data_IF_865704530223
#
_entry.id   IF_865704530223
#
_cell.length_a   1.000
_cell.length_b   1.000
_cell.length_c   1.000
_cell.angle_alpha   90.00
_cell.angle_beta   90.00
_cell.angle_gamma   90.00
#
_symmetry.space_group_name_H-M   'P 1'
#
loop_
_entity.id
_entity.type
_entity.pdbx_description
1 polymer ?
#
# COMPACT_ATOMS: atom_id res chain seq x y z
N UNK A 1 25.91 5.89 -27.83
CA UNK A 1 24.38 6.57 -27.21
C UNK A 1 24.79 5.29 -26.11
N UNK A 2 25.08 5.69 -24.96
CA UNK A 2 25.39 4.89 -23.58
C UNK A 2 24.42 4.86 -22.81
N UNK A 3 24.08 4.04 -22.44
CA UNK A 3 22.50 3.86 -21.83
C UNK A 3 23.46 3.39 -20.60
N UNK A 4 22.79 4.68 -19.79
CA UNK A 4 22.95 4.94 -18.15
C UNK A 4 21.75 3.79 -17.67
N UNK A 5 22.92 2.86 -17.18
CA UNK A 5 22.29 1.56 -16.43
C UNK A 5 22.76 2.51 -14.56
N UNK A 6 21.36 3.62 -14.58
CA UNK A 6 21.48 4.17 -13.24
C UNK A 6 21.01 2.78 -12.24
N UNK A 7 21.77 2.23 -11.38
CA UNK A 7 21.54 1.57 -10.16
C UNK A 7 20.87 3.01 -9.27
N UNK A 8 20.34 3.17 -8.46
CA UNK A 8 19.67 4.15 -7.73
C UNK A 8 20.49 3.27 -6.14
N UNK A 9 21.81 4.10 -5.91
CA UNK A 9 22.52 3.62 -4.64
C UNK A 9 21.42 3.60 -3.48
N UNK A 10 20.34 4.21 -3.59
CA UNK A 10 19.64 4.50 -2.19
C UNK A 10 18.85 3.11 -2.00
N UNK A 11 18.43 2.59 -3.04
CA UNK A 11 17.40 1.20 -2.67
C UNK A 11 18.49 0.00 -2.37
N UNK A 12 18.24 -0.27 -1.12
CA UNK A 12 19.20 -1.58 -0.56
C UNK A 12 17.17 -2.08 -0.49
N UNK A 13 16.90 -3.24 -0.61
CA UNK A 13 16.26 -3.99 -0.62
C UNK A 13 16.10 -4.27 0.88
N UNK A 14 15.29 -3.80 1.95
CA UNK A 14 15.06 -4.37 3.17
C UNK A 14 15.16 -6.10 3.25
N UNK A 15 15.83 -6.06 4.21
CA UNK A 15 15.66 -8.05 4.62
C UNK A 15 14.06 -8.28 4.44
N UNK A 16 14.20 -9.92 3.37
CA UNK A 16 12.72 -10.51 3.24
C UNK A 16 11.90 -9.93 4.60
N UNK A 17 10.29 -9.14 4.26
CA UNK A 17 9.35 -9.31 4.56
C UNK A 17 9.26 -10.89 5.74
N UNK A 18 9.19 -10.51 7.04
CA UNK A 18 9.45 -11.41 7.97
C UNK A 18 7.88 -12.05 8.14
N UNK A 19 7.53 -12.96 8.45
CA UNK A 19 6.17 -13.24 8.60
C UNK A 19 6.26 -12.15 10.67
N UNK A 20 4.84 -11.61 10.33
CA UNK A 20 4.88 -10.45 11.06
C UNK A 20 5.04 -8.67 10.84
N UNK A 21 5.79 -8.87 9.75
CA UNK A 21 6.15 -7.80 9.11
C UNK A 21 4.96 -6.69 8.37
N UNK A 22 3.61 -7.29 8.22
CA UNK A 22 2.36 -6.97 8.02
C UNK A 22 2.15 -5.81 8.80
N UNK A 23 1.61 -4.35 7.82
CA UNK A 23 1.77 -3.03 8.24
C UNK A 23 0.23 -3.25 8.93
N UNK A 24 -0.34 -2.78 10.31
CA UNK A 24 -1.00 -3.35 11.55
C UNK A 24 -2.64 -2.55 10.87
N UNK A 25 -2.15 -1.34 10.27
CA UNK A 25 -3.60 -0.90 10.16
C UNK A 25 -4.22 -1.50 8.74
N UNK A 26 -3.33 -1.98 7.81
CA UNK A 26 -3.70 -2.44 6.32
C UNK A 26 -3.88 -3.86 6.79
N UNK A 27 -3.81 -4.65 8.19
CA UNK A 27 -4.16 -5.67 8.37
C UNK A 27 -5.66 -5.77 8.98
N UNK A 28 -6.14 -5.10 9.97
CA UNK A 28 -7.19 -4.60 10.55
C UNK A 28 -8.20 -4.19 9.42
N UNK A 29 -7.69 -3.29 8.35
CA UNK A 29 -8.30 -2.72 6.89
C UNK A 29 -8.99 -4.29 6.57
N UNK A 30 -8.40 -4.90 6.35
CA UNK A 30 -8.58 -6.01 5.69
C UNK A 30 -9.45 -7.43 6.34
N UNK A 31 -9.00 -7.43 7.49
CA UNK A 31 -10.00 -8.44 8.25
C UNK A 31 -11.18 -7.65 8.81
N UNK A 32 -11.09 -6.41 8.63
CA UNK A 32 -12.87 -5.37 8.55
C UNK A 32 -13.73 -5.94 7.41
N UNK A 33 -12.81 -5.78 6.22
CA UNK A 33 -13.47 -5.93 4.55
C UNK A 33 -13.23 -7.08 4.09
N UNK A 34 -12.74 -7.82 4.20
CA UNK A 34 -13.08 -9.22 3.48
C UNK A 34 -14.17 -9.96 3.50
N UNK A 35 -15.03 -10.56 2.55
CA UNK A 35 -16.25 -10.71 2.48
C UNK A 35 -16.14 -12.53 1.89
N UNK A 36 -16.66 -13.31 2.58
CA UNK A 36 -16.48 -14.96 1.93
C UNK A 36 -15.40 -15.55 2.45
N UNK A 37 -14.91 -16.52 1.78
CA UNK A 37 -13.90 -17.55 2.69
C UNK A 37 -12.65 -17.62 1.69
N UNK A 38 -12.51 -17.56 0.44
CA UNK A 38 -11.70 -17.58 -0.96
C UNK A 38 -10.78 -16.38 -0.92
N UNK A 39 -9.75 -16.16 -0.84
CA UNK A 39 -8.66 -14.88 -0.85
C UNK A 39 -8.07 -14.84 -1.96
N UNK A 40 -7.62 -13.98 -3.04
CA UNK A 40 -7.04 -13.68 -4.05
C UNK A 40 -5.87 -12.51 -3.93
N UNK A 41 -4.97 -13.07 -3.46
CA UNK A 41 -3.62 -11.81 -2.89
C UNK A 41 -2.80 -11.34 -4.61
N UNK A 42 -3.33 -10.74 -5.60
CA UNK A 42 -2.47 -10.40 -6.73
C UNK A 42 -1.44 -9.30 -6.25
N UNK A 43 -0.25 -9.76 -6.69
CA UNK A 43 0.90 -8.52 -6.27
C UNK A 43 1.54 -8.98 -4.89
N UNK A 44 0.80 -9.84 -4.41
CA UNK A 44 1.17 -9.87 -2.76
C UNK A 44 2.92 -10.17 -2.46
N UNK A 45 3.62 -10.74 -3.37
CA UNK A 45 4.55 -10.91 -2.78
C UNK A 45 4.93 -12.25 -2.22
N UNK A 46 5.28 -11.82 -0.86
CA UNK A 46 5.62 -12.80 0.08
C UNK A 46 4.47 -13.46 0.79
N UNK A 47 3.36 -12.85 0.56
CA UNK A 47 2.60 -13.26 1.30
C UNK A 47 2.13 -12.51 2.98
N UNK A 48 2.72 -11.46 3.04
CA UNK A 48 2.84 -11.05 4.66
C UNK A 48 1.19 -11.00 4.91
N UNK A 49 0.18 -10.52 4.44
CA UNK A 49 -0.53 -9.93 4.90
C UNK A 49 -1.62 -11.29 4.32
N UNK A 50 -1.26 -12.09 2.86
CA UNK A 50 -2.15 -13.17 3.10
C UNK A 50 -1.88 -14.56 4.46
N UNK A 51 -0.99 -14.42 4.72
CA UNK A 51 -0.45 -14.63 6.13
C UNK A 51 -1.46 -14.56 7.03
N UNK A 52 -1.95 -13.25 7.47
CA UNK A 52 -2.31 -12.53 8.80
C UNK A 52 -4.06 -13.24 8.21
N UNK A 53 -4.28 -13.36 7.36
CA UNK A 53 -6.37 -13.46 7.06
C UNK A 53 -5.65 -15.31 7.03
N UNK A 54 -4.92 -15.98 6.41
CA UNK A 54 -4.89 -17.43 6.73
C UNK A 54 -5.07 -17.33 8.40
N UNK A 55 -4.47 -17.38 8.89
CA UNK A 55 -4.17 -17.06 10.53
C UNK A 55 -5.62 -16.72 11.05
N UNK A 56 -6.28 -15.99 10.43
CA UNK A 56 -8.23 -15.71 11.07
C UNK A 56 -9.16 -16.62 9.90
N UNK A 57 -8.45 -17.71 9.37
CA UNK A 57 -9.19 -19.04 8.85
C UNK A 57 -9.82 -18.31 7.07
N UNK A 58 -9.31 -17.76 6.38
CA UNK A 58 -9.37 -17.40 5.09
C UNK A 58 -8.64 -18.19 4.68
N UNK A 59 -9.32 -18.98 2.97
CA UNK A 59 -8.18 -19.66 1.97
C UNK A 59 -7.57 -18.80 1.64
N UNK A 60 -6.46 -18.17 1.36
CA UNK A 60 -5.33 -17.35 0.85
C UNK A 60 -4.71 -17.84 -0.57
N UNK A 61 -5.08 -17.70 -1.82
CA UNK A 61 -3.87 -17.57 -2.49
C UNK A 61 -2.86 -16.74 -2.60
N UNK A 62 -1.37 -16.80 -3.11
CA UNK A 62 -1.04 -15.90 -3.25
C UNK A 62 -0.62 -15.84 -4.25
N UNK A 63 -0.75 -14.24 -5.66
CA UNK A 63 -0.56 -14.70 -6.90
C UNK A 63 0.52 -13.18 -7.19
N UNK A 64 1.65 -14.05 -7.82
CA UNK A 64 2.83 -12.91 -7.82
C UNK A 64 3.38 -13.33 -8.69
N UNK A 65 4.48 -12.16 -10.18
CA UNK A 65 5.20 -12.54 -11.45
C UNK A 65 6.64 -12.41 -10.51
N UNK A 66 6.71 -12.71 -9.61
CA UNK A 66 8.01 -13.09 -8.68
C UNK A 66 8.27 -14.41 -8.17
N UNK A 67 8.58 -15.36 -8.42
CA UNK A 67 8.60 -16.73 -8.06
C UNK A 67 9.65 -16.61 -6.69
N UNK A 68 10.61 -15.91 -6.85
CA UNK A 68 11.49 -16.12 -5.60
C UNK A 68 10.54 -15.71 -4.51
N UNK A 69 10.09 -14.47 -4.44
CA UNK A 69 8.93 -14.01 -3.23
C UNK A 69 8.12 -15.18 -3.35
N UNK A 70 7.31 -15.90 -3.88
CA UNK A 70 5.92 -17.16 -4.10
C UNK A 70 6.80 -17.76 -3.12
N UNK A 71 8.05 -18.46 -3.38
CA UNK A 71 9.05 -19.46 -2.69
C UNK A 71 9.00 -18.90 -0.72
N UNK A 72 9.26 -18.15 -0.56
CA UNK A 72 9.01 -17.66 0.57
C UNK A 72 7.21 -17.71 1.20
N UNK A 73 6.61 -17.20 0.37
CA UNK A 73 4.68 -17.53 0.58
C UNK A 73 4.92 -18.71 1.07
N UNK A 74 5.00 -19.73 0.02
CA UNK A 74 5.09 -21.10 -0.06
C UNK A 74 5.90 -22.04 1.39
N UNK A 75 6.92 -21.50 1.59
CA UNK A 75 7.67 -21.79 3.35
C UNK A 75 7.13 -21.49 3.87
N UNK A 76 6.15 -20.26 3.84
CA UNK A 76 5.55 -19.97 5.15
C UNK A 76 3.79 -20.86 5.30
N UNK A 77 3.56 -21.45 4.54
CA UNK A 77 2.43 -22.82 4.32
C UNK A 77 0.61 -22.29 3.48
N UNK A 78 1.60 -20.99 2.86
CA UNK A 78 0.67 -20.44 1.46
C UNK A 78 0.02 -21.10 0.49
N UNK A 79 -1.04 -21.00 -0.46
CA UNK A 79 -1.07 -20.98 -2.02
C UNK A 79 -0.30 -20.25 -2.57
N UNK A 80 0.25 -20.79 -3.43
CA UNK A 80 0.60 -19.40 -4.61
C UNK A 80 0.57 -19.96 -5.42
N UNK A 81 0.02 -18.75 -6.74
CA UNK A 81 0.31 -19.36 -7.95
C UNK A 81 1.15 -17.95 -8.95
N UNK A 82 2.08 -18.63 -9.52
CA UNK A 82 2.82 -17.38 -10.74
C UNK A 82 2.45 -17.23 -11.66
N UNK A 83 2.81 -15.67 -12.07
CA UNK A 83 1.34 -14.78 -12.63
C UNK A 83 2.65 -15.13 -14.02
N UNK A 84 2.43 -14.54 -15.12
CA UNK A 84 3.04 -14.34 -16.50
C UNK A 84 2.79 -12.74 -16.39
N UNK A 85 3.61 -11.67 -16.90
CA UNK A 85 3.44 -10.54 -17.39
C UNK A 85 2.06 -10.23 -18.23
N UNK A 86 1.27 -9.98 -17.76
CA UNK A 86 -0.18 -9.43 -18.56
C UNK A 86 -0.98 -10.73 -18.37
N UNK A 87 -1.27 -11.71 -18.17
CA UNK A 87 -1.74 -12.71 -17.69
C UNK A 87 -3.17 -12.58 -16.92
N UNK A 88 -4.07 -12.32 -17.60
CA UNK A 88 -5.67 -12.78 -16.60
C UNK A 88 -5.63 -13.59 -15.47
N UNK A 89 -6.02 -13.62 -14.26
CA UNK A 89 -6.04 -14.34 -13.12
C UNK A 89 -7.41 -15.33 -13.15
N UNK A 90 -7.80 -14.90 -14.44
CA UNK A 90 -9.56 -15.45 -14.62
C UNK A 90 -10.59 -14.61 -13.90
N UNK A 91 -12.15 -14.76 -14.43
CA UNK A 91 -13.22 -14.31 -13.86
C UNK A 91 -13.89 -15.60 -12.60
N UNK A 92 -14.40 -14.65 -11.42
CA UNK A 92 -14.87 -14.93 -10.39
C UNK A 92 -14.20 -16.15 -9.43
N UNK A 93 -12.72 -15.91 -9.59
CA UNK A 93 -11.76 -17.16 -8.83
C UNK A 93 -12.02 -16.96 -7.49
N UNK A 94 -12.17 -15.62 -7.21
CA UNK A 94 -11.96 -15.93 -5.40
C UNK A 94 -13.32 -14.74 -4.89
N UNK A 95 -14.10 -15.07 -3.68
CA UNK A 95 -15.17 -14.26 -2.76
C UNK A 95 -14.11 -12.77 -2.92
N UNK A 96 -13.07 -12.76 -2.09
CA UNK A 96 -12.34 -11.16 -2.37
C UNK A 96 -10.79 -11.48 -2.72
N UNK A 97 -10.99 -10.34 -3.93
CA UNK A 97 -9.37 -10.26 -4.44
C UNK A 97 -8.73 -8.91 -3.75
N UNK A 98 -7.36 -9.15 -3.52
CA UNK A 98 -6.98 -8.28 -2.79
C UNK A 98 -5.66 -7.68 -3.41
N UNK A 99 -5.13 -5.93 -3.64
CA UNK A 99 -4.17 -5.31 -4.51
C UNK A 99 -3.64 -4.64 -3.10
N UNK A 100 -2.46 -5.02 -2.41
CA UNK A 100 -2.03 -3.90 -1.87
C UNK A 100 -0.73 -3.55 -2.05
N UNK A 101 -0.66 -2.33 -2.05
CA UNK A 101 0.45 -1.57 -3.19
C UNK A 101 1.01 -1.70 -4.15
N UNK A 102 0.01 -2.29 -5.36
CA UNK A 102 0.48 -2.75 -6.32
C UNK A 102 0.16 -1.84 -7.84
N UNK A 103 -1.32 -0.88 -7.26
CA UNK A 103 -1.94 -0.44 -8.49
C UNK A 103 -0.56 0.53 -8.97
N UNK A 104 0.17 1.43 -7.56
CA UNK A 104 1.38 2.11 -8.25
C UNK A 104 2.54 1.71 -8.75
N UNK A 105 2.44 0.30 -9.09
CA UNK A 105 3.83 -0.46 -9.86
C UNK A 105 3.62 -0.77 -11.12
N UNK A 106 2.11 -0.81 -11.81
CA UNK A 106 1.50 -1.64 -12.69
C UNK A 106 1.13 -0.56 -14.14
N UNK A 107 1.62 -1.17 -15.03
CA UNK A 107 1.96 0.37 -16.76
C UNK A 107 0.40 0.53 -16.84
N UNK A 108 -0.62 -0.53 -16.76
CA UNK A 108 -1.72 0.54 -16.38
C UNK A 108 -3.09 -0.12 -15.54
N UNK A 109 -3.22 0.67 -14.43
CA UNK A 109 -3.74 0.55 -13.08
C UNK A 109 -5.12 0.24 -13.66
N UNK A 110 -5.72 1.05 -14.73
CA UNK A 110 -7.43 1.26 -15.10
C UNK A 110 -7.30 -0.41 -15.43
N UNK A 111 -6.84 -0.84 -16.37
CA UNK A 111 -6.90 -2.29 -16.64
C UNK A 111 -6.70 -3.46 -15.73
N UNK A 112 -5.62 -3.29 -14.89
CA UNK A 112 -5.60 -4.01 -13.84
C UNK A 112 -6.53 -4.59 -12.94
N UNK A 113 -7.01 -3.33 -12.69
CA UNK A 113 -8.46 -2.87 -11.48
C UNK A 113 -9.63 -3.61 -11.95
N UNK A 114 -9.90 -3.25 -13.24
CA UNK A 114 -10.78 -3.86 -13.88
C UNK A 114 -10.41 -5.71 -14.34
N UNK A 115 -9.43 -5.83 -14.53
CA UNK A 115 -9.30 -7.52 -14.09
C UNK A 115 -9.36 -7.86 -13.00
N UNK A 116 -9.09 -7.13 -11.61
CA UNK A 116 -9.36 -7.90 -10.08
C UNK A 116 -10.54 -7.59 -10.03
N UNK A 117 -11.41 -7.04 -10.72
CA UNK A 117 -12.56 -6.85 -10.18
C UNK A 117 -13.39 -8.10 -11.14
N UNK A 118 -12.81 -7.99 -12.20
CA UNK A 118 -13.60 -9.32 -12.41
C UNK A 118 -13.41 -10.26 -11.97
N UNK A 119 -11.86 -10.53 -11.46
CA UNK A 119 -11.49 -11.87 -10.62
C UNK A 119 -12.67 -12.16 -9.43
N UNK A 120 -13.10 -10.98 -8.88
CA UNK A 120 -13.60 -11.05 -7.57
C UNK A 120 -15.22 -11.50 -7.87
N UNK A 121 -15.52 -12.15 -6.53
CA UNK A 121 -17.08 -12.76 -6.61
C UNK A 121 -17.66 -11.82 -5.97
N UNK A 122 -17.75 -11.35 -4.87
CA UNK A 122 -18.24 -10.28 -3.92
C UNK A 122 -17.48 -8.62 -3.87
N UNK A 123 -16.08 -8.63 -3.85
CA UNK A 123 -15.33 -7.70 -3.36
C UNK A 123 -13.95 -7.05 -3.68
N UNK A 124 -13.53 -6.27 -4.42
CA UNK A 124 -12.18 -6.21 -4.30
C UNK A 124 -11.64 -5.02 -3.09
N UNK A 125 -10.47 -5.36 -2.70
CA UNK A 125 -9.82 -4.57 -1.52
C UNK A 125 -9.06 -4.12 -2.19
N UNK A 126 -8.62 -3.06 -2.01
CA UNK A 126 -6.74 -2.49 -2.08
C UNK A 126 -6.31 -0.98 -1.16
N UNK A 127 -5.17 -1.08 -1.33
CA UNK A 127 -4.03 -0.15 -0.71
C UNK A 127 -3.16 0.24 -1.67
N UNK A 128 -2.91 1.82 -1.73
CA UNK A 128 -1.65 2.54 -2.32
C UNK A 128 -1.53 3.61 -1.87
N UNK A 129 -0.35 4.33 -1.74
CA UNK A 129 -0.04 5.99 -1.69
C UNK A 129 -0.74 6.98 -1.62
N UNK A 130 -1.54 7.38 -1.29
CA UNK A 130 -1.65 9.14 -1.52
C UNK A 130 -0.97 10.20 -1.69
N UNK A 131 -1.18 11.13 -2.70
CA UNK A 131 0.13 11.87 -2.83
C UNK A 131 -0.75 13.05 -3.30
N UNK A 132 -1.45 13.83 -2.68
CA UNK A 132 -2.61 14.64 -2.33
C UNK A 132 -1.58 16.43 -2.21
N UNK A 133 -1.05 15.77 -0.65
CA UNK A 133 0.12 17.11 -0.14
C UNK A 133 1.07 16.90 -0.67
N UNK A 134 1.84 16.62 -1.46
CA UNK A 134 3.31 16.52 -1.78
C UNK A 134 3.90 17.65 -2.25
N UNK A 135 2.80 18.59 -2.73
CA UNK A 135 3.78 19.55 -2.70
C UNK A 135 3.90 20.99 -1.52
N UNK A 136 2.52 20.55 -0.80
CA UNK A 136 2.92 21.15 0.97
C UNK A 136 3.90 19.76 1.80
N UNK A 137 4.34 19.06 1.28
CA UNK A 137 4.89 17.92 2.44
C UNK A 137 6.85 18.58 1.53
N UNK A 138 6.87 18.87 -0.01
CA UNK A 138 8.19 19.07 -0.52
C UNK A 138 8.45 20.53 0.25
N UNK A 139 7.65 21.49 0.09
CA UNK A 139 7.53 22.67 0.90
C UNK A 139 8.16 22.74 2.08
N UNK A 140 7.66 21.68 3.05
CA UNK A 140 8.03 21.63 4.03
C UNK A 140 9.57 20.77 4.45
N UNK A 141 10.23 20.75 3.53
CA UNK A 141 11.66 19.84 3.39
C UNK A 141 11.21 18.43 3.63
N UNK A 142 10.20 17.80 3.84
CA UNK A 142 9.68 16.33 3.84
C UNK A 142 9.47 15.00 2.93
N UNK A 143 10.71 14.56 2.47
CA UNK A 143 10.88 14.00 1.55
C UNK A 143 9.53 12.88 1.78
N UNK A 144 8.72 13.08 1.04
CA UNK A 144 7.72 11.88 0.90
C UNK A 144 8.34 10.23 0.39
N UNK A 145 8.47 9.47 1.45
CA UNK A 145 9.09 7.75 1.53
C UNK A 145 8.87 7.35 -0.12
N UNK A 146 7.20 7.51 -0.14
CA UNK A 146 6.22 6.57 -1.15
C UNK A 146 6.96 7.26 -2.36
N UNK A 147 7.37 8.75 -2.80
CA UNK A 147 7.87 9.24 -3.72
C UNK A 147 9.02 9.26 -4.37
N UNK A 148 9.57 8.59 -3.65
CA UNK A 148 11.30 8.17 -3.55
C UNK A 148 11.78 7.12 -3.93
N UNK A 149 10.59 5.88 -4.34
CA UNK A 149 10.60 4.63 -4.36
C UNK A 149 10.54 4.21 -6.11
N UNK A 150 11.69 4.29 -6.22
CA UNK A 150 11.79 4.21 -7.83
C UNK A 150 11.29 3.75 -8.98
N UNK A 151 10.38 2.25 -8.25
CA UNK A 151 9.62 1.29 -9.09
C UNK A 151 7.88 2.05 -8.99
N UNK A 152 7.73 2.95 -8.07
CA UNK A 152 6.23 3.49 -8.73
C UNK A 152 6.31 4.27 -9.89
N UNK A 153 5.77 3.99 -10.98
CA UNK A 153 5.57 4.43 -11.89
C UNK A 153 3.73 5.43 -11.88
N UNK A 154 3.53 5.72 -11.31
CA UNK A 154 1.79 5.99 -10.67
C UNK A 154 1.90 7.02 -9.07
N UNK A 155 1.87 8.09 -9.35
CA UNK A 155 1.73 8.89 -8.39
C UNK A 155 0.25 9.27 -8.42
N UNK A 156 -0.78 8.71 -7.30
CA UNK A 156 -2.29 9.32 -7.52
C UNK A 156 -2.98 10.07 -6.31
N UNK A 157 -3.45 11.52 -7.05
CA UNK A 157 -4.19 12.38 -6.27
C UNK A 157 -5.64 11.75 -5.94
N UNK A 158 -5.71 12.05 -4.33
CA UNK A 158 -8.16 11.82 -4.23
C UNK A 158 -8.76 11.56 -5.56
N UNK A 159 -8.43 13.11 -6.16
CA UNK A 159 -9.18 13.41 -7.45
C UNK A 159 -9.27 12.26 -8.67
N UNK A 160 -7.77 11.50 -8.74
CA UNK A 160 -7.14 10.70 -10.32
C UNK A 160 -7.51 9.90 -9.45
N UNK A 161 -7.69 9.09 -8.20
CA UNK A 161 -8.50 8.21 -7.25
C UNK A 161 -9.67 7.93 -7.93
N UNK A 162 -10.67 8.77 -7.26
CA UNK A 162 -11.87 8.85 -7.83
C UNK A 162 -12.54 8.83 -9.13
N UNK A 163 -11.73 9.62 -9.91
CA UNK A 163 -11.99 9.61 -11.42
C UNK A 163 -11.64 7.99 -11.84
N UNK A 164 -10.76 7.65 -11.67
CA UNK A 164 -10.29 6.01 -12.18
C UNK A 164 -11.77 5.08 -11.63
N UNK A 165 -11.87 5.67 -10.07
CA UNK A 165 -13.04 4.10 -9.70
C UNK A 165 -14.38 4.29 -10.09
N UNK A 166 -14.59 5.61 -10.62
CA UNK A 166 -16.22 6.31 -10.87
C UNK A 166 -15.86 5.51 -12.35
N UNK A 167 -14.73 5.10 -13.03
CA UNK A 167 -14.93 4.83 -14.48
C UNK A 167 -14.89 3.44 -14.47
N UNK A 168 -14.98 2.44 -13.45
CA UNK A 168 -15.56 1.37 -13.44
C UNK A 168 -16.19 0.69 -13.11
N UNK A 169 -17.49 1.99 -12.97
CA UNK A 169 -19.21 1.38 -12.80
C UNK A 169 -19.22 0.88 -11.25
N UNK A 170 -18.87 0.35 -10.62
CA UNK A 170 -19.26 -0.22 -9.54
C UNK A 170 -18.92 0.38 -8.46
N UNK A 171 -20.11 0.65 -7.54
CA UNK A 171 -19.99 0.70 -5.98
C UNK A 171 -18.60 0.66 -4.99
N UNK A 172 -18.39 1.96 -4.87
CA UNK A 172 -16.71 1.62 -3.67
C UNK A 172 -17.54 2.66 -2.60
N UNK A 173 -16.19 2.60 -1.72
CA UNK A 173 -15.64 3.38 -1.07
C UNK A 173 -14.39 3.52 -0.81
N UNK A 174 -13.52 4.44 -0.40
CA UNK A 174 -12.39 5.25 -0.55
C UNK A 174 -12.10 5.85 1.01
N UNK A 175 -11.54 5.12 1.51
CA UNK A 175 -10.76 6.15 2.82
C UNK A 175 -9.58 6.23 2.70
N UNK A 176 -9.32 7.35 3.32
CA UNK A 176 -7.86 8.39 3.64
C UNK A 176 -7.17 8.01 5.05
N UNK A 177 -5.91 7.36 5.27
CA UNK A 177 -5.65 6.48 6.50
C UNK A 177 -4.02 6.89 6.36
N UNK A 178 -3.32 6.12 7.40
CA UNK A 178 -1.75 6.24 7.98
C UNK A 178 -1.46 7.85 7.69
N UNK A 179 -1.81 8.74 9.15
CA UNK A 179 -1.99 10.15 8.82
C UNK A 179 -0.07 10.17 9.03
N UNK A 180 0.58 11.25 8.47
CA UNK A 180 1.47 11.77 8.43
C UNK A 180 0.95 12.85 9.30
N UNK A 181 2.18 13.00 10.55
CA UNK A 181 2.27 14.54 11.29
C UNK A 181 3.21 14.94 10.98
N UNK A 182 3.11 16.51 10.43
CA UNK A 182 4.37 17.03 10.04
C UNK A 182 5.38 17.60 10.83
N UNK A 183 4.69 17.46 12.67
CA UNK A 183 5.39 17.61 13.49
C UNK A 183 6.27 16.44 13.56
N UNK A 184 5.63 14.99 13.20
CA UNK A 184 7.20 13.85 13.20
C UNK A 184 8.24 14.29 12.18
N UNK A 185 7.88 14.62 10.95
CA UNK A 185 8.80 15.08 9.99
C UNK A 185 10.06 15.89 10.83
N UNK A 186 9.86 16.59 11.17
CA UNK A 186 10.81 17.58 11.90
C UNK A 186 11.05 16.54 13.50
N UNK A 187 10.88 15.77 13.62
CA UNK A 187 11.45 14.60 14.39
C UNK A 187 12.11 13.76 14.08
N UNK A 188 12.51 14.33 12.34
CA UNK A 188 14.31 13.26 11.72
C UNK A 188 14.92 14.29 12.22
N UNK A 189 14.79 15.24 12.74
CA UNK A 189 15.60 16.21 13.27
C UNK A 189 15.74 15.54 14.80
N UNK A 190 15.09 14.88 15.28
CA UNK A 190 14.35 14.59 16.73
C UNK A 190 15.36 12.89 16.91
N UNK A 191 15.60 12.30 15.56
CA UNK A 191 15.83 10.84 15.53
C UNK A 191 17.39 11.03 15.79
N UNK A 192 18.43 12.32 15.65
CA UNK A 192 19.81 12.73 15.77
C UNK A 192 19.95 13.01 17.13
N UNK A 193 18.72 13.84 17.62
CA UNK A 193 19.02 14.74 18.65
C UNK A 193 18.17 13.74 20.34
N UNK A 194 19.08 13.07 20.57
CA UNK A 194 18.97 12.23 21.90
C UNK A 194 19.06 13.00 23.04
N UNK A 195 18.25 12.87 24.06
CA UNK A 195 18.16 13.16 25.68
C UNK A 195 17.38 14.40 25.22
N UNK A 196 17.68 15.30 26.70
CA UNK A 196 16.85 16.75 26.94
C UNK A 196 17.30 17.09 25.96
N UNK A 197 17.67 17.36 24.49
CA UNK A 197 17.68 18.57 23.18
C UNK A 197 17.14 18.09 22.61
N UNK A 198 17.01 16.74 22.80
CA UNK A 198 15.70 15.86 21.86
C UNK A 198 14.09 16.90 22.16
N UNK A 199 14.15 16.26 23.54
CA UNK A 199 12.97 16.90 24.59
C UNK A 199 12.79 18.46 23.97
N UNK A 200 13.31 19.18 24.20
CA UNK A 200 13.65 20.70 24.38
C UNK A 200 12.67 21.08 22.66
N UNK A 201 13.30 20.28 21.92
CA UNK A 201 13.06 20.19 20.30
C UNK A 201 11.60 20.20 19.82
N UNK A 202 11.48 18.86 20.94
CA UNK A 202 9.84 18.36 20.50
C UNK A 202 8.63 18.85 21.24
N UNK A 203 8.95 19.47 22.40
CA UNK A 203 8.11 20.08 23.45
C UNK A 203 7.12 21.35 22.23
N UNK A 204 7.77 22.74 21.80
CA UNK A 204 7.18 23.88 21.30
C UNK A 204 6.56 22.50 20.36
N UNK A 205 6.48 22.11 19.36
CA UNK A 205 6.40 21.00 18.58
C UNK A 205 5.07 20.72 19.16
N UNK A 206 5.13 20.13 19.62
CA UNK A 206 3.44 19.09 20.43
C UNK A 206 2.39 20.18 20.88
N UNK A 207 3.11 21.49 21.75
CA UNK A 207 2.65 22.94 22.15
C UNK A 207 1.94 23.30 21.02
N UNK A 208 2.45 23.40 19.81
CA UNK A 208 2.22 24.36 18.58
C UNK A 208 0.77 22.58 17.59
N UNK A 209 0.96 21.92 17.75
CA UNK A 209 0.27 20.34 17.80
C UNK A 209 -1.00 20.67 18.28
N UNK A 210 -1.22 21.20 19.80
CA UNK A 210 -2.42 21.16 20.38
C UNK A 210 -3.16 22.46 20.24
N UNK A 211 -1.94 23.43 19.99
CA UNK A 211 -2.70 24.97 19.79
C UNK A 211 -3.28 24.75 18.23
N UNK A 212 -3.36 23.45 17.39
CA UNK A 212 -4.44 23.78 15.99
C UNK A 212 -3.09 25.02 14.94
N UNK A 213 -1.62 25.09 15.63
CA UNK A 213 -0.92 25.77 15.11
C UNK A 213 0.09 25.05 14.02
N UNK A 214 0.17 23.82 13.57
CA UNK A 214 0.65 22.75 12.88
C UNK A 214 -0.70 22.19 11.92
N UNK A 215 -0.06 22.34 10.26
CA UNK A 215 -1.55 21.43 9.60
C UNK A 215 -1.57 20.23 10.23
N UNK A 216 -3.11 19.82 10.15
CA UNK A 216 -3.23 18.78 10.53
C UNK A 216 -2.89 17.52 10.14
N UNK A 217 -3.30 16.10 10.50
CA UNK A 217 -2.48 14.76 10.01
C UNK A 217 -3.02 15.24 8.63
N UNK A 218 -1.88 14.64 7.68
CA UNK A 218 -1.63 14.72 6.34
C UNK A 218 -2.00 13.19 5.85
N UNK A 219 -3.41 12.69 5.56
CA UNK A 219 -3.21 11.15 4.91
C UNK A 219 -2.21 11.19 3.76
N UNK A 220 -1.71 9.67 3.87
CA UNK A 220 -0.56 8.96 3.13
C UNK A 220 -1.14 7.85 2.43
N UNK A 221 -2.12 7.69 2.43
CA UNK A 221 -2.96 5.99 1.59
C UNK A 221 -4.00 5.83 1.54
N UNK A 222 -4.39 5.35 0.79
CA UNK A 222 -5.99 5.20 0.20
C UNK A 222 -6.53 3.53 0.82
N UNK A 223 -7.14 3.31 1.22
CA UNK A 223 -7.94 2.50 1.81
C UNK A 223 -9.19 1.95 0.66
N UNK A 224 -9.38 1.45 0.17
CA UNK A 224 -10.21 1.48 -1.19
C UNK A 224 -11.14 -0.10 -0.93
N UNK A 225 -12.48 -0.39 -1.30
CA UNK A 225 -13.46 -1.09 -1.33
C UNK A 225 -14.41 -0.95 -2.32
N UNK A 226 -13.95 -1.95 -3.49
CA UNK A 226 -15.48 -2.08 -4.52
C UNK A 226 -16.44 -3.42 -4.13
N UNK A 227 -17.44 -3.15 -4.30
CA UNK A 227 -18.59 -3.96 -4.24
C UNK A 227 -19.01 -4.28 -5.63
N UNK A 228 -18.66 -5.89 -5.61
CA UNK A 228 -19.20 -6.27 -7.20
C UNK A 228 -20.34 -7.11 -7.15
N UNK A 229 -21.31 -7.12 -5.87
CA UNK A 229 -22.62 -8.11 -5.91
C UNK A 229 -23.21 -8.31 -5.10
#
# INVERSE_FOLDING_TARGET
MGKLQGQSAFFVPGPPALPGEAHRPIVDFLLRETRGKSVLDIGGGRGAYSLELAKAGYNTVVADINSESLKVAEANGLSTRLLQPGESVGEGVADTVMLIEVLEHVPDPKAFLGSAIAAARKRVVFTLPCTDDFELLFGLGLSYAHVAVSDHLWHFSNEEMKSMLDSCGKPYRLELGDPLFPSLALSLLGRYLKGPLGYAVRFPLRVANRLGLVPKAIPSRFYGVIEIG
#
